data_IF_538879822960
#
_entry.id   IF_538879822960
#
_cell.length_a   1.000
_cell.length_b   1.000
_cell.length_c   1.000
_cell.angle_alpha   90.00
_cell.angle_beta   90.00
_cell.angle_gamma   90.00
#
_symmetry.space_group_name_H-M   'P 1'
#
loop_
_entity.id
_entity.type
_entity.pdbx_description
1 polymer ?
#
# COMPACT_ATOMS: atom_id res chain seq x y z
N UNK A 1 10.49 -4.81 11.28
CA UNK A 1 11.23 -4.05 10.62
C UNK A 1 10.82 -3.55 9.02
N UNK A 2 10.29 -2.31 8.97
CA UNK A 2 9.95 -2.04 8.33
C UNK A 2 10.98 -1.21 7.51
N UNK A 3 10.91 -0.83 5.81
CA UNK A 3 12.16 0.23 5.03
C UNK A 3 11.39 1.02 4.73
N UNK A 4 11.47 2.32 4.58
CA UNK A 4 11.02 3.34 4.06
C UNK A 4 11.76 3.51 2.86
N UNK A 5 11.67 4.10 1.92
CA UNK A 5 12.79 4.64 0.83
C UNK A 5 12.64 6.42 0.97
N UNK A 6 12.86 6.85 -0.06
CA UNK A 6 13.08 8.57 0.21
C UNK A 6 11.75 8.63 -0.65
N UNK A 7 11.12 9.79 0.05
CA UNK A 7 10.13 10.76 -0.06
C UNK A 7 8.72 9.74 -0.27
N UNK A 8 8.71 9.28 0.57
CA UNK A 8 7.77 8.36 1.22
C UNK A 8 6.53 8.65 2.21
N UNK A 9 5.22 9.36 1.49
CA UNK A 9 4.24 9.98 2.50
C UNK A 9 3.54 8.80 3.38
N UNK A 10 3.29 8.77 5.04
CA UNK A 10 2.52 7.93 5.63
C UNK A 10 1.74 8.84 6.23
N UNK A 11 0.79 8.83 5.74
CA UNK A 11 -0.49 9.74 7.01
C UNK A 11 -0.70 9.34 7.95
N UNK A 12 -1.01 9.75 9.59
CA UNK A 12 -1.38 9.39 10.53
C UNK A 12 -2.70 8.67 10.34
N UNK A 13 -2.78 7.63 11.33
CA UNK A 13 -3.60 6.49 10.85
C UNK A 13 -3.19 5.35 10.15
N UNK A 14 -1.92 5.86 9.37
CA UNK A 14 -1.42 4.26 8.73
C UNK A 14 -0.98 2.90 9.82
N UNK A 15 -1.55 1.72 9.56
CA UNK A 15 -0.99 0.85 10.12
C UNK A 15 -0.30 0.14 9.30
N UNK A 16 1.17 -0.45 9.82
CA UNK A 16 2.03 -1.40 8.97
C UNK A 16 2.45 -2.18 9.69
N UNK A 17 2.52 -3.71 9.38
CA UNK A 17 3.03 -4.50 9.34
C UNK A 17 4.56 -4.58 9.48
N UNK A 18 4.84 -6.05 10.10
CA UNK A 18 6.21 -6.27 10.39
C UNK A 18 6.88 -6.20 8.36
N UNK A 19 7.99 -6.37 8.03
CA UNK A 19 8.63 -6.73 7.19
C UNK A 19 8.53 -5.88 5.88
N UNK A 20 7.25 -5.27 5.66
CA UNK A 20 6.83 -4.19 4.96
C UNK A 20 8.40 -3.18 4.31
N UNK A 21 8.12 -3.36 2.61
CA UNK A 21 8.68 -2.20 1.97
C UNK A 21 7.85 -1.44 1.39
N UNK A 22 8.24 0.22 1.30
CA UNK A 22 7.72 0.49 0.59
C UNK A 22 8.92 1.84 -0.66
N UNK A 23 8.54 1.41 -1.07
CA UNK A 23 9.04 2.31 -2.15
C UNK A 23 8.87 3.87 -2.44
N UNK A 24 10.28 4.31 -3.15
CA UNK A 24 10.31 5.84 -3.43
C UNK A 24 9.75 6.83 -3.74
N UNK A 25 8.49 7.93 -3.16
CA UNK A 25 7.91 8.46 -3.15
C UNK A 25 6.79 8.02 -3.79
N UNK A 26 6.61 7.12 -3.42
CA UNK A 26 4.69 6.37 -2.38
C UNK A 26 4.15 7.34 -1.55
N UNK A 27 2.49 7.17 -1.57
CA UNK A 27 1.82 8.17 -0.90
C UNK A 27 1.05 7.16 -0.70
N UNK A 28 0.67 7.05 0.53
CA UNK A 28 -0.45 6.91 1.29
C UNK A 28 -1.09 7.95 2.10
N UNK A 29 -2.76 7.76 1.66
CA UNK A 29 -3.51 9.10 2.24
C UNK A 29 -4.58 8.36 3.12
N UNK A 30 -5.27 9.45 3.84
CA UNK A 30 -5.84 9.02 5.10
C UNK A 30 -7.13 9.86 5.19
N UNK A 31 -7.60 10.86 3.60
CA UNK A 31 -8.54 11.56 3.67
C UNK A 31 -9.11 11.08 2.57
N UNK A 32 -10.36 11.18 2.22
CA UNK A 32 -11.37 10.44 0.91
C UNK A 32 -11.36 11.59 0.46
N UNK A 33 -11.78 12.73 0.98
CA UNK A 33 -12.45 13.69 0.63
C UNK A 33 -11.60 15.17 1.40
N UNK A 34 -9.95 15.54 0.98
CA UNK A 34 -9.50 16.37 1.67
C UNK A 34 -10.12 17.49 0.78
N UNK A 35 -9.97 18.57 2.37
CA UNK A 35 -9.52 19.07 3.62
C UNK A 35 -10.24 18.81 4.40
N UNK A 36 -10.98 17.44 4.77
CA UNK A 36 -12.14 17.28 5.79
C UNK A 36 -11.23 17.74 6.86
N UNK A 37 -10.34 16.55 7.52
CA UNK A 37 -9.92 16.77 8.53
C UNK A 37 -10.84 16.24 9.51
N UNK A 38 -11.76 15.41 8.96
CA UNK A 38 -12.80 15.10 9.87
C UNK A 38 -12.32 13.71 11.00
N UNK A 39 -12.96 13.37 12.09
CA UNK A 39 -12.99 12.09 12.69
C UNK A 39 -12.80 11.08 11.76
N UNK A 40 -13.04 10.88 10.79
CA UNK A 40 -13.80 9.47 9.64
C UNK A 40 -11.72 9.43 9.11
N UNK A 41 -11.01 9.99 9.00
CA UNK A 41 -9.85 10.16 8.82
C UNK A 41 -9.27 8.75 8.88
N UNK A 42 -8.91 7.61 7.65
CA UNK A 42 -8.00 6.70 7.72
C UNK A 42 -7.60 6.30 7.40
N UNK A 43 -6.41 5.85 7.71
CA UNK A 43 -5.01 5.17 7.11
C UNK A 43 -5.37 4.44 6.31
N UNK A 44 -4.43 3.15 5.31
CA UNK A 44 -4.57 2.19 4.75
C UNK A 44 -3.32 1.16 5.74
N UNK A 45 -4.14 -0.30 5.66
CA UNK A 45 -3.17 -1.05 6.55
C UNK A 45 -2.63 -2.19 5.53
N UNK A 46 -1.45 -2.13 6.04
CA UNK A 46 -0.72 -2.56 5.14
C UNK A 46 0.03 -4.06 6.17
N UNK A 47 -0.58 -5.36 5.57
CA UNK A 47 -0.14 -6.29 6.54
C UNK A 47 1.03 -6.55 6.50
N UNK A 48 1.34 -7.52 6.84
CA UNK A 48 2.98 -8.16 7.03
C UNK A 48 3.41 -8.65 5.60
N UNK A 49 4.98 -8.02 5.24
CA UNK A 49 5.37 -8.50 4.22
C UNK A 49 5.47 -7.67 3.29
N UNK A 50 4.28 -6.74 3.26
CA UNK A 50 3.59 -6.15 1.57
C UNK A 50 4.96 -5.42 0.84
N UNK A 51 4.50 -5.35 -0.67
CA UNK A 51 5.87 -4.47 -0.67
C UNK A 51 4.66 -3.50 -1.81
N UNK A 52 5.51 -2.42 -1.59
CA UNK A 52 4.92 -1.20 -2.62
C UNK A 52 5.53 -0.14 -2.96
N UNK A 53 5.39 -0.63 -4.65
CA UNK A 53 6.58 0.19 -5.40
C UNK A 53 6.36 1.45 -5.43
N UNK A 54 7.64 2.02 -6.30
CA UNK A 54 7.18 3.30 -5.95
C UNK A 54 6.24 4.41 -6.74
N UNK A 55 6.19 5.49 -6.39
CA UNK A 55 5.71 6.18 -6.96
C UNK A 55 3.89 5.49 -6.65
N UNK A 56 3.68 4.49 -6.43
CA UNK A 56 2.15 4.19 -5.96
C UNK A 56 1.48 5.30 -5.16
N UNK A 57 -0.30 5.21 -5.23
CA UNK A 57 -0.53 5.92 -4.22
C UNK A 57 -2.13 4.90 -4.04
N UNK A 58 -1.75 4.78 -2.40
CA UNK A 58 -2.92 4.24 -1.44
C UNK A 58 -4.11 4.72 -1.08
N UNK A 59 -5.59 4.79 -1.51
CA UNK A 59 -6.30 5.29 -1.00
C UNK A 59 -6.83 5.18 0.48
N UNK A 60 -7.39 5.95 1.21
CA UNK A 60 -7.74 6.02 2.46
C UNK A 60 -8.61 4.23 2.60
N UNK A 61 -8.13 4.05 3.58
CA UNK A 61 -9.38 2.75 4.34
C UNK A 61 -8.81 1.44 3.64
N UNK A 62 -7.83 1.48 2.61
CA UNK A 62 -7.17 0.27 1.91
C UNK A 62 -6.83 -0.80 2.86
N UNK A 63 -7.08 -2.40 2.59
CA UNK A 63 -6.19 -3.01 3.73
C UNK A 63 -5.76 -3.66 2.39
N UNK A 64 -4.28 -3.80 2.55
CA UNK A 64 -3.48 -4.60 1.29
C UNK A 64 -2.54 -5.54 2.46
N UNK A 65 -3.37 -7.00 2.06
CA UNK A 65 -3.23 -8.41 2.57
C UNK A 65 -1.46 -8.67 3.04
N UNK A 66 -1.17 -9.76 4.16
CA UNK A 66 0.15 -10.19 3.98
C UNK A 66 0.72 -10.61 2.31
N UNK A 67 1.84 -10.33 2.24
CA UNK A 67 2.45 -10.59 1.03
C UNK A 67 2.44 -10.31 -0.39
N UNK A 68 1.28 -9.51 -0.39
CA UNK A 68 0.88 -8.89 -1.38
C UNK A 68 1.79 -7.77 -1.99
N UNK A 69 1.71 -7.39 -3.75
CA UNK A 69 2.38 -6.41 -3.46
C UNK A 69 1.81 -5.61 -4.97
N UNK A 70 2.11 -4.13 -4.57
CA UNK A 70 1.69 -3.07 -5.13
C UNK A 70 2.67 -2.60 -6.36
N UNK A 71 2.01 -2.78 -7.47
CA UNK A 71 3.35 -2.49 -8.68
C UNK A 71 3.55 -0.87 -8.49
N UNK A 72 4.70 -0.37 -9.40
CA UNK A 72 5.19 0.97 -9.34
C UNK A 72 3.95 1.65 -10.22
N UNK A 73 3.64 3.03 -9.45
CA UNK A 73 2.94 3.71 -10.14
C UNK A 73 1.44 3.26 -10.12
N UNK A 74 0.80 1.75 -9.35
CA UNK A 74 -0.25 1.81 -9.15
C UNK A 74 -1.56 2.91 -8.38
N UNK A 75 -2.54 3.25 -8.52
CA UNK A 75 -3.46 3.82 -7.63
C UNK A 75 -4.36 2.19 -7.27
N UNK A 76 -4.38 2.30 -6.05
CA UNK A 76 -4.74 1.46 -5.27
C UNK A 76 -6.54 1.99 -4.40
N UNK A 77 -7.46 1.56 -5.19
CA UNK A 77 -8.60 2.23 -4.92
C UNK A 77 -9.32 1.38 -3.59
N UNK A 78 -8.92 0.08 -3.52
CA UNK A 78 -10.10 -1.06 -2.40
C UNK A 78 -9.06 -2.00 -2.35
N UNK A 79 -9.46 -2.80 -1.74
CA UNK A 79 -8.22 -4.25 -0.74
C UNK A 79 -7.91 -4.69 -1.86
N UNK A 80 -6.41 -5.46 -1.45
CA UNK A 80 -5.80 -5.67 -2.22
C UNK A 80 -5.71 -7.25 -1.55
N UNK A 81 -6.06 -8.44 -2.15
CA UNK A 81 -6.29 -9.48 -1.43
C UNK A 81 -4.39 -10.13 -1.03
N UNK A 82 -4.95 -10.63 -0.20
CA UNK A 82 -3.11 -11.21 0.46
C UNK A 82 -2.63 -12.29 -0.73
N UNK A 83 -1.11 -11.88 -1.11
CA UNK A 83 -0.30 -12.78 -1.83
C UNK A 83 -0.88 -12.66 -3.46
N UNK A 84 -1.26 -11.42 -3.66
CA UNK A 84 -1.69 -11.02 -4.88
C UNK A 84 -0.90 -9.53 -5.36
N UNK A 85 -1.13 -9.14 -6.80
CA UNK A 85 -0.36 -8.31 -7.27
C UNK A 85 -0.92 -7.11 -7.76
N UNK A 86 -1.31 -5.84 -7.14
CA UNK A 86 -1.94 -5.13 -7.71
C UNK A 86 -1.43 -4.30 -8.91
N UNK A 87 -1.76 -3.79 -9.78
CA UNK A 87 -1.10 -3.16 -10.90
C UNK A 87 -2.21 -1.86 -11.97
N UNK A 88 -1.74 -0.78 -12.23
CA UNK A 88 -2.69 -0.31 -12.96
C UNK A 88 -3.46 1.11 -12.24
N UNK A 89 -4.30 1.78 -12.96
CA UNK A 89 -4.46 3.21 -12.48
C UNK A 89 -5.99 2.93 -13.30
N UNK A 90 -7.31 2.91 -12.44
CA UNK A 90 -7.09 2.22 -11.29
C UNK A 90 -6.34 0.69 -11.45
N UNK A 91 -5.75 0.18 -10.16
CA UNK A 91 -5.20 -0.73 -10.11
C UNK A 91 -6.31 -2.07 -10.29
N UNK A 92 -5.78 -2.95 -11.06
CA UNK A 92 -6.52 -4.61 -10.79
C UNK A 92 -5.73 -5.28 -10.22
N UNK A 93 -6.12 -7.18 -10.05
CA UNK A 93 -5.17 -7.92 -9.10
C UNK A 93 -5.19 -8.77 -10.28
N UNK A 94 -3.76 -9.45 -10.16
CA UNK A 94 -3.21 -10.38 -10.72
C UNK A 94 -2.27 -11.19 -9.82
N UNK A 95 -1.68 -12.56 -10.38
CA UNK A 95 -1.14 -13.43 -9.63
C UNK A 95 0.54 -12.57 -9.67
N UNK A 96 0.60 -12.52 -8.30
CA UNK A 96 1.97 -12.53 -8.11
C UNK A 96 2.96 -13.03 -8.66
N UNK A 97 4.12 -12.17 -8.85
CA UNK A 97 5.38 -13.20 -9.78
C UNK A 97 6.26 -13.91 -9.05
N UNK A 98 6.43 -15.06 -9.06
CA UNK A 98 7.21 -16.39 -8.61
C UNK A 98 8.33 -15.13 -7.88
N UNK A 99 8.83 -14.73 -8.73
CA UNK A 99 10.02 -13.71 -8.12
C UNK A 99 10.06 -12.64 -7.08
N UNK A 100 8.53 -12.15 -6.64
CA UNK A 100 8.20 -11.56 -5.78
C UNK A 100 7.44 -11.83 -4.73
N UNK A 101 7.79 -13.42 -4.17
CA UNK A 101 6.51 -14.02 -3.49
C UNK A 101 8.28 -14.12 -2.23
N UNK A 102 7.75 -13.49 -1.15
CA UNK A 102 8.63 -13.27 -0.34
C UNK A 102 7.95 -14.65 1.23
N UNK A 103 9.36 -15.59 1.33
CA UNK A 103 9.01 -16.47 2.26
C UNK A 103 8.56 -16.56 3.68
N UNK A 104 7.40 -16.95 4.13
CA UNK A 104 7.11 -16.31 5.45
C UNK A 104 8.12 -16.90 6.62
#
# INVERSE_FOLDING_TARGET
>A
DVRLQSMVFVPTHTVIGDGVFIGPAAVLTNDRYPPTGKPELKGPVLEDRVIVGANATILPGVRVGSGAAIAAGALVTRDVPRGMMAIGTPARFKELPALMRRNE
#
